data_IF_941208997026
#
_entry.id   IF_941208997026
#
_cell.length_a   1.000
_cell.length_b   1.000
_cell.length_c   1.000
_cell.angle_alpha   90.00
_cell.angle_beta   90.00
_cell.angle_gamma   90.00
#
_symmetry.space_group_name_H-M   'P 1'
#
loop_
_entity.id
_entity.type
_entity.pdbx_description
1 polymer ?
#
# COMPACT_ATOMS: atom_id res chain seq x y z
N UNK A 1 -15.22 20.24 31.09
CA UNK A 1 -16.23 19.23 30.06
C UNK A 1 -15.92 19.86 28.77
N UNK A 2 -15.86 20.92 28.17
CA UNK A 2 -15.65 21.47 26.86
C UNK A 2 -14.42 21.38 26.74
N UNK A 3 -12.81 21.49 27.46
CA UNK A 3 -11.42 21.46 27.13
C UNK A 3 -11.07 19.59 26.72
N UNK A 4 -11.75 19.33 27.63
CA UNK A 4 -11.70 17.57 27.77
C UNK A 4 -12.64 16.63 26.16
N UNK A 5 -13.59 17.44 25.98
CA UNK A 5 -14.29 17.13 24.63
C UNK A 5 -13.24 17.58 23.28
N UNK A 6 -13.01 18.73 23.16
CA UNK A 6 -12.20 19.92 22.65
C UNK A 6 -10.36 19.10 22.07
N UNK A 7 -9.88 18.51 23.19
CA UNK A 7 -9.11 17.65 23.07
C UNK A 7 -8.95 16.20 22.67
N UNK A 8 -9.83 15.34 23.05
CA UNK A 8 -10.29 14.03 22.19
C UNK A 8 -10.48 14.36 21.10
N UNK A 9 -11.14 15.45 20.21
CA UNK A 9 -11.24 15.41 18.95
C UNK A 9 -10.03 15.93 18.10
N UNK A 10 -9.25 16.77 18.69
CA UNK A 10 -7.97 16.92 18.59
C UNK A 10 -7.33 15.60 18.21
N UNK A 11 -7.01 14.97 19.51
CA UNK A 11 -6.37 13.60 18.92
C UNK A 11 -6.90 12.82 18.20
N UNK A 12 -8.04 12.39 17.91
CA UNK A 12 -8.85 12.15 17.13
C UNK A 12 -8.64 12.51 15.36
N UNK A 13 -8.53 13.48 15.30
CA UNK A 13 -8.53 14.00 14.13
C UNK A 13 -6.56 13.98 13.40
N UNK A 14 -5.79 13.82 14.48
CA UNK A 14 -4.41 13.97 14.49
C UNK A 14 -4.60 11.76 14.46
N UNK A 15 -5.08 11.29 14.70
CA UNK A 15 -4.75 9.59 14.64
C UNK A 15 -5.14 9.34 13.08
N UNK A 16 -6.45 10.17 12.70
CA UNK A 16 -7.15 10.02 11.25
C UNK A 16 -5.97 10.50 10.12
N UNK A 17 -5.52 11.66 10.25
CA UNK A 17 -4.45 12.19 9.45
C UNK A 17 -3.52 11.35 9.42
N UNK A 18 -2.73 10.39 10.54
CA UNK A 18 -1.86 9.98 10.52
C UNK A 18 -1.97 8.13 10.12
N UNK A 19 -3.17 7.67 10.43
CA UNK A 19 -3.65 6.71 9.57
C UNK A 19 -3.80 6.72 7.88
N UNK A 20 -4.65 8.16 7.30
CA UNK A 20 -4.35 8.40 5.87
C UNK A 20 -3.09 8.10 5.35
N UNK A 21 -2.10 9.08 6.42
CA UNK A 21 -0.98 9.10 5.42
C UNK A 21 0.04 7.55 5.62
N UNK A 22 0.18 6.68 6.54
CA UNK A 22 0.14 5.34 6.41
C UNK A 22 0.07 4.70 5.11
N UNK A 23 -1.35 5.22 5.40
CA UNK A 23 -2.41 4.50 4.27
C UNK A 23 -1.59 4.84 2.66
N UNK A 24 -1.32 5.95 2.65
CA UNK A 24 -0.94 6.32 1.54
C UNK A 24 0.61 6.06 1.06
N UNK A 25 1.33 6.14 2.11
CA UNK A 25 2.74 5.81 2.30
C UNK A 25 2.82 3.59 2.20
N UNK A 26 2.10 3.19 2.30
CA UNK A 26 1.91 1.83 1.97
C UNK A 26 1.80 1.64 0.38
N UNK A 27 0.86 2.07 0.31
CA UNK A 27 -0.05 1.93 -0.74
C UNK A 27 1.56 2.78 -2.29
N UNK A 28 2.01 3.65 -2.11
CA UNK A 28 3.25 3.55 -2.75
C UNK A 28 4.13 2.96 -2.81
N UNK A 29 4.41 2.39 -1.68
CA UNK A 29 5.72 0.82 -1.57
C UNK A 29 5.12 -0.15 -2.46
N UNK A 30 3.44 0.20 -2.25
CA UNK A 30 3.46 -1.70 -3.13
C UNK A 30 3.03 -1.26 -4.82
N UNK A 31 2.99 0.27 -5.16
CA UNK A 31 2.76 0.31 -6.32
C UNK A 31 4.38 0.01 -6.54
N UNK A 32 5.35 0.64 -6.13
CA UNK A 32 7.02 0.65 -6.65
C UNK A 32 7.31 -0.41 -6.27
N UNK A 33 7.01 -1.77 -5.78
CA UNK A 33 6.98 -3.12 -5.72
C UNK A 33 6.82 -3.72 -6.66
N UNK A 34 5.33 -3.51 -7.64
CA UNK A 34 4.50 -3.79 -8.78
C UNK A 34 5.64 -3.29 -9.87
N UNK A 35 6.06 -2.20 -9.81
CA UNK A 35 6.68 -1.66 -10.75
C UNK A 35 8.44 -2.40 -10.87
N UNK A 36 9.47 -2.85 -9.83
CA UNK A 36 10.34 -3.75 -9.36
C UNK A 36 10.31 -4.62 -9.52
N UNK A 37 8.76 -5.50 -9.21
CA UNK A 37 8.41 -6.76 -10.00
C UNK A 37 7.99 -7.29 -11.20
N UNK A 38 7.97 -6.30 -12.36
CA UNK A 38 7.75 -6.04 -13.40
C UNK A 38 8.66 -6.27 -14.35
N UNK A 39 9.51 -4.97 -14.10
CA UNK A 39 11.47 -5.39 -14.14
C UNK A 39 12.17 -6.25 -13.95
N UNK A 40 11.95 -6.93 -13.10
CA UNK A 40 12.13 -8.50 -12.83
C UNK A 40 12.29 -9.38 -13.69
N UNK A 41 10.62 -9.81 -13.95
CA UNK A 41 10.02 -10.24 -14.82
C UNK A 41 10.71 -10.64 -16.55
N UNK A 42 10.96 -8.82 -16.45
CA UNK A 42 10.98 -8.70 -18.30
C UNK A 42 12.58 -9.09 -18.60
N UNK A 43 13.43 -9.24 -17.36
CA UNK A 43 14.83 -9.76 -17.54
C UNK A 43 14.88 -11.29 -17.14
N UNK A 44 13.84 -11.91 -16.54
CA UNK A 44 14.13 -13.25 -15.99
C UNK A 44 14.32 -14.80 -17.06
N UNK A 45 14.96 -15.61 -16.98
CA UNK A 45 15.12 -16.85 -17.55
C UNK A 45 13.59 -17.82 -17.67
N UNK A 46 13.77 -17.93 -18.67
CA UNK A 46 12.15 -19.17 -19.05
C UNK A 46 11.61 -19.81 -17.76
N UNK A 47 12.39 -20.52 -17.13
CA UNK A 47 12.16 -21.52 -15.96
C UNK A 47 11.79 -20.17 -14.79
N UNK A 48 12.56 -19.20 -14.40
CA UNK A 48 11.80 -18.69 -13.41
C UNK A 48 10.20 -17.49 -13.69
N UNK A 49 10.08 -17.27 -15.02
CA UNK A 49 8.89 -16.87 -15.47
C UNK A 49 7.15 -17.12 -14.65
N UNK A 50 7.10 -18.31 -14.60
CA UNK A 50 5.35 -18.86 -13.82
C UNK A 50 5.92 -18.49 -12.44
N UNK A 51 7.30 -18.33 -11.80
CA UNK A 51 6.85 -17.71 -10.28
C UNK A 51 6.71 -16.04 -10.28
N UNK A 52 7.29 -15.45 -11.25
CA UNK A 52 7.52 -14.40 -10.61
C UNK A 52 6.42 -13.69 -11.32
N UNK A 53 5.77 -14.14 -12.48
CA UNK A 53 4.24 -13.98 -12.84
C UNK A 53 3.27 -13.97 -11.89
N UNK A 54 3.37 -15.29 -10.86
CA UNK A 54 2.51 -15.08 -10.01
C UNK A 54 2.88 -14.01 -8.80
N UNK A 55 4.10 -13.87 -8.59
CA UNK A 55 4.45 -12.64 -7.69
C UNK A 55 3.75 -11.58 -8.09
N UNK A 56 4.23 -11.18 -9.30
CA UNK A 56 3.42 -9.99 -10.24
C UNK A 56 2.01 -9.72 -9.35
N UNK A 57 1.25 -11.10 -10.54
CA UNK A 57 -0.21 -10.87 -9.58
C UNK A 57 -0.74 -10.67 -8.45
N UNK A 58 0.08 -11.31 -7.43
CA UNK A 58 -0.41 -10.72 -6.06
C UNK A 58 0.16 -9.72 -5.69
N UNK A 59 1.43 -8.86 -6.08
CA UNK A 59 1.44 -7.89 -5.90
C UNK A 59 0.21 -6.85 -6.60
N UNK A 60 -0.22 -6.77 -7.82
CA UNK A 60 -1.14 -6.20 -8.33
C UNK A 60 -2.42 -6.64 -7.27
N UNK A 61 -2.85 -7.66 -7.22
CA UNK A 61 -4.05 -7.89 -6.18
C UNK A 61 -3.88 -6.78 -5.21
N UNK A 62 -2.57 -6.58 -4.14
CA UNK A 62 -2.76 -5.94 -3.08
C UNK A 62 -2.21 -4.72 -3.54
N UNK A 63 -2.32 -4.06 -4.49
CA UNK A 63 -2.25 -2.65 -5.12
C UNK A 63 -3.88 -2.35 -4.94
N UNK A 64 -4.67 -3.48 -5.69
CA UNK A 64 -5.97 -2.97 -6.05
C UNK A 64 -6.89 -3.23 -4.86
N UNK A 65 -6.43 -3.93 -3.77
CA UNK A 65 -7.16 -4.04 -2.53
C UNK A 65 -6.41 -2.74 -1.93
N UNK A 66 -5.48 -2.35 -1.53
CA UNK A 66 -5.41 -1.44 -0.83
C UNK A 66 -5.76 -0.08 -1.56
N UNK A 67 -6.04 0.00 -2.83
CA UNK A 67 -6.70 0.92 -3.65
C UNK A 67 -8.24 1.22 -3.54
N UNK A 68 -9.12 0.04 -3.24
CA UNK A 68 -10.25 -0.14 -2.82
C UNK A 68 -10.53 0.05 -1.19
N UNK A 69 -9.46 -0.02 -0.11
CA UNK A 69 -10.11 0.38 1.07
C UNK A 69 -9.52 1.86 1.22
N UNK A 70 -9.41 2.86 0.25
CA UNK A 70 -8.99 4.17 0.28
C UNK A 70 -9.95 5.08 -0.27
#
# INVERSE_FOLDING_TARGET
>A
MGELIAFAEIVRMRRRRVARAVHARCRMLIAASVVAARAELAGAPAPEQPVRIARVRKLEQLHEYASALG
#
